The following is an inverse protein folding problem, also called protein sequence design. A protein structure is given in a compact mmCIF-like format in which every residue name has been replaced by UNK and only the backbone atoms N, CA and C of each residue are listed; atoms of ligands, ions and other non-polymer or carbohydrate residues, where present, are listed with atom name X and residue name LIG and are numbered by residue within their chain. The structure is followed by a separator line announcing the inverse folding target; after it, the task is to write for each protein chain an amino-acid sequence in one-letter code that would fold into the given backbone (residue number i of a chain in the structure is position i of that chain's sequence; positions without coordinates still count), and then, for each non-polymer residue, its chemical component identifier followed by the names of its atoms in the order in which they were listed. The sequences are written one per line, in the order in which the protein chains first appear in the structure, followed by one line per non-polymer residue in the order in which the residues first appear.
data_IF_131101046009
#
_entry.id   IF_131101046009
#
_cell.length_a   1.000
_cell.length_b   1.000
_cell.length_c   1.000
_cell.angle_alpha   90.00
_cell.angle_beta   90.00
_cell.angle_gamma   90.00
#
_symmetry.space_group_name_H-M   'P 1'
#
loop_
_entity.id
_entity.type
_entity.pdbx_description
1 polymer ?
#
# COMPACT_ATOMS: atom_id res chain seq x y z
N UNK A 1 -3.52 24.95 10.69
CA UNK A 1 -4.96 24.98 11.42
C UNK A 1 -5.39 23.71 11.80
N UNK A 2 -6.56 22.69 11.70
CA UNK A 2 -7.00 21.74 12.22
C UNK A 2 -6.43 20.54 12.24
N UNK A 3 -6.14 20.32 10.15
CA UNK A 3 -5.30 19.15 10.26
C UNK A 3 -3.73 19.15 10.71
N UNK A 4 -3.14 20.05 10.42
CA UNK A 4 -1.70 20.19 10.94
C UNK A 4 -1.73 20.30 12.70
N UNK A 5 -2.76 20.33 13.07
CA UNK A 5 -2.82 19.74 14.85
C UNK A 5 -3.02 18.27 14.97
N UNK A 6 -3.78 17.77 14.17
CA UNK A 6 -3.89 16.32 13.93
C UNK A 6 -2.70 15.80 13.65
N UNK A 7 -2.14 16.33 12.46
CA UNK A 7 -1.31 15.47 11.91
C UNK A 7 -0.08 15.46 13.48
N UNK A 8 0.26 16.56 13.76
CA UNK A 8 1.45 17.06 15.22
C UNK A 8 0.94 15.71 15.96
N UNK A 9 -0.12 15.73 16.43
CA UNK A 9 -0.25 14.92 17.27
C UNK A 9 -0.53 13.27 17.36
N UNK A 10 -0.90 13.17 16.08
CA UNK A 10 -0.48 11.63 15.08
C UNK A 10 1.17 11.87 15.46
N UNK A 11 1.81 12.33 15.03
CA UNK A 11 3.51 11.76 14.81
C UNK A 11 3.76 12.27 16.44
N UNK A 12 3.10 13.20 17.46
CA UNK A 12 3.69 13.31 18.27
C UNK A 12 3.69 11.95 19.50
N UNK A 13 2.12 11.19 19.08
CA UNK A 13 1.79 9.98 20.15
C UNK A 13 2.16 8.73 19.55
N UNK A 14 2.01 8.63 18.30
CA UNK A 14 1.72 6.93 17.59
C UNK A 14 3.25 6.65 16.56
N UNK A 15 3.99 7.87 16.08
CA UNK A 15 5.37 7.98 15.51
C UNK A 15 5.92 6.93 16.30
N UNK A 16 6.96 5.67 15.84
CA UNK A 16 7.86 4.94 16.43
C UNK A 16 8.98 5.24 15.95
N UNK A 17 10.25 6.12 16.42
CA UNK A 17 11.22 6.46 15.69
C UNK A 17 12.47 5.34 15.94
N UNK A 18 12.15 4.35 16.53
CA UNK A 18 12.71 3.36 16.65
C UNK A 18 12.64 2.22 15.72
N UNK A 19 11.42 2.21 15.39
CA UNK A 19 10.69 1.28 14.31
C UNK A 19 10.64 1.43 12.83
N UNK A 20 10.68 3.15 12.63
CA UNK A 20 10.68 3.64 11.47
C UNK A 20 8.93 3.51 11.05
N UNK A 21 7.80 3.08 11.53
CA UNK A 21 6.57 3.87 11.13
C UNK A 21 6.02 3.79 12.08
N UNK A 22 4.49 4.22 12.14
CA UNK A 22 3.40 4.73 12.88
C UNK A 22 3.09 2.84 13.86
N UNK A 23 2.60 3.66 14.86
CA UNK A 23 2.11 2.52 15.86
C UNK A 23 0.47 2.75 15.23
N UNK A 24 -0.35 1.43 15.41
CA UNK A 24 -1.70 1.22 14.79
C UNK A 24 -2.02 2.20 15.41
N UNK A 25 -2.27 1.98 17.12
CA UNK A 25 -3.25 2.86 17.92
C UNK A 25 -2.64 2.88 18.98
N UNK A 26 -3.20 3.86 19.86
CA UNK A 26 -2.73 3.87 21.19
C UNK A 26 -4.33 3.78 21.92
N UNK A 27 -3.92 2.73 23.07
CA UNK A 27 -5.67 3.01 24.01
C UNK A 27 -5.81 4.00 24.48
N UNK A 28 -7.15 4.15 24.60
CA UNK A 28 -7.58 5.11 25.25
C UNK A 28 -7.70 5.43 26.53
N UNK A 29 -8.21 4.00 26.56
CA UNK A 29 -8.42 3.93 28.54
C UNK A 29 -7.36 2.53 28.93
N UNK A 30 -7.53 2.38 30.44
CA UNK A 30 -6.26 1.51 31.03
C UNK A 30 -5.06 2.02 31.12
N UNK A 31 -4.25 1.49 30.50
CA UNK A 31 -2.89 1.37 30.69
C UNK A 31 -2.50 1.96 29.81
N UNK A 32 -3.07 2.77 28.82
CA UNK A 32 -2.50 3.08 27.40
C UNK A 32 -1.93 2.78 26.58
N UNK A 33 -1.56 1.36 26.34
CA UNK A 33 -0.91 0.68 25.65
C UNK A 33 -0.41 1.17 24.12
N UNK A 34 0.90 1.33 24.08
CA UNK A 34 0.97 1.40 22.51
C UNK A 34 0.86 0.29 21.55
N UNK A 35 0.00 0.10 20.61
CA UNK A 35 0.18 -1.25 19.58
C UNK A 35 1.50 -0.55 18.00
N UNK A 36 2.13 -1.18 18.49
CA UNK A 36 3.54 -1.12 17.65
C UNK A 36 3.26 -1.85 16.07
N UNK A 37 2.60 -2.64 15.99
CA UNK A 37 2.40 -3.42 14.79
C UNK A 37 2.10 -2.89 13.30
N UNK A 38 2.34 -1.70 13.38
CA UNK A 38 1.29 -1.28 11.94
C UNK A 38 0.77 -2.32 10.86
N UNK A 39 -0.33 -1.85 10.45
CA UNK A 39 -0.67 -2.85 9.32
C UNK A 39 -0.55 -1.91 8.09
N UNK A 40 -1.31 -2.16 6.97
CA UNK A 40 -1.11 -2.01 5.65
C UNK A 40 -1.27 -0.16 5.28
N UNK A 41 -2.49 -0.08 5.87
CA UNK A 41 -3.49 0.73 5.97
C UNK A 41 -2.65 1.44 6.87
N UNK A 42 -2.20 1.35 8.54
CA UNK A 42 -1.75 2.26 8.70
C UNK A 42 -0.71 3.23 8.06
N UNK A 43 0.15 3.00 7.29
CA UNK A 43 1.33 3.24 6.64
C UNK A 43 1.02 4.12 5.28
N UNK A 44 -0.04 3.59 4.66
CA UNK A 44 -0.32 4.00 3.76
C UNK A 44 -1.41 5.62 3.76
N UNK A 45 -1.91 5.38 4.65
CA UNK A 45 -3.17 6.33 5.40
C UNK A 45 -2.14 7.60 5.75
N UNK A 46 -0.96 7.46 6.59
CA UNK A 46 -0.55 8.27 7.06
C UNK A 46 0.37 9.22 5.96
N UNK A 47 0.93 8.40 5.09
CA UNK A 47 1.76 8.91 3.64
C UNK A 47 0.63 9.99 2.87
N UNK A 48 -0.22 9.05 2.69
CA UNK A 48 -1.33 10.06 1.77
C UNK A 48 -1.98 10.91 2.14
N UNK A 49 -2.34 11.11 3.16
CA UNK A 49 -2.86 12.31 4.53
C UNK A 49 -1.59 13.22 4.88
N UNK A 50 -0.16 13.12 4.02
CA UNK A 50 0.82 13.92 4.33
C UNK A 50 0.93 14.49 5.55
N UNK A 51 1.10 13.76 6.39
CA UNK A 51 1.37 14.30 8.18
C UNK A 51 3.02 13.74 7.90
N UNK A 52 3.50 13.22 7.34
CA UNK A 52 5.16 12.76 7.13
C UNK A 52 6.14 13.82 6.69
N UNK A 53 7.41 13.55 6.99
CA UNK A 53 8.38 14.17 6.28
C UNK A 53 9.00 12.85 5.92
N UNK A 54 10.10 13.06 4.33
CA UNK A 54 10.68 12.82 3.30
C UNK A 54 10.91 10.92 3.89
N UNK A 55 11.74 11.82 5.20
CA UNK A 55 12.45 10.03 6.24
C UNK A 55 11.56 9.47 6.34
N UNK A 56 10.64 9.43 7.02
CA UNK A 56 9.27 9.15 7.73
C UNK A 56 8.56 8.15 6.73
N UNK A 57 8.24 8.72 5.47
CA UNK A 57 8.10 8.00 4.42
C UNK A 57 8.56 6.71 3.66
N UNK A 58 9.90 6.91 3.76
CA UNK A 58 10.91 6.16 3.32
C UNK A 58 10.84 4.83 4.33
N UNK A 59 11.02 5.43 5.86
CA UNK A 59 11.51 4.34 6.96
C UNK A 59 10.34 3.70 6.45
N UNK A 60 8.69 3.97 6.67
CA UNK A 60 7.74 2.88 6.80
C UNK A 60 7.81 2.55 5.85
N UNK A 61 7.68 2.58 4.31
CA UNK A 61 7.82 1.66 2.93
C UNK A 61 8.75 1.06 3.40
N UNK A 62 10.00 1.30 4.17
CA UNK A 62 11.02 0.06 4.31
C UNK A 62 10.75 -1.09 5.59
N UNK A 63 9.58 -0.10 6.28
CA UNK A 63 8.87 -1.24 7.41
C UNK A 63 8.09 -2.37 6.51
N UNK A 64 7.58 -2.29 5.77
CA UNK A 64 6.76 -2.73 4.64
C UNK A 64 7.44 -3.94 3.86
N UNK A 65 8.52 -3.47 3.25
CA UNK A 65 9.66 -4.56 2.31
C UNK A 65 10.22 -5.92 3.64
N UNK A 66 10.18 -4.96 4.66
CA UNK A 66 11.23 -5.52 6.11
C UNK A 66 10.16 -6.63 6.62
N UNK A 67 9.12 -5.95 7.21
CA UNK A 67 8.42 -6.74 8.46
C UNK A 67 6.77 -7.38 7.78
N UNK A 68 6.42 -6.71 6.23
CA UNK A 68 4.84 -7.37 6.16
C UNK A 68 5.42 -8.81 5.66
N UNK A 69 4.61 -9.60 4.93
CA UNK A 69 5.00 -11.22 4.50
C UNK A 69 4.74 -10.58 2.95
N UNK A 70 5.76 -11.16 2.49
CA UNK A 70 5.38 -11.06 0.94
C UNK A 70 5.04 -12.62 0.32
N UNK A 71 4.26 -12.66 -0.76
CA UNK A 71 4.07 -14.03 -1.19
C UNK A 71 4.13 -13.19 -2.36
N UNK A 72 4.92 -14.72 -3.23
CA UNK A 72 5.28 -14.69 -4.17
C UNK A 72 4.37 -14.68 -5.44
N UNK A 73 4.60 -14.19 -6.19
CA UNK A 73 3.33 -14.24 -7.58
C UNK A 73 4.31 -15.25 -8.40
N UNK A 74 3.81 -16.46 -8.81
CA UNK A 74 4.82 -17.10 -9.94
C UNK A 74 4.00 -17.78 -10.81
N UNK A 75 4.54 -17.77 -12.46
CA UNK A 75 3.48 -18.43 -13.31
C UNK A 75 4.78 -18.62 -14.31
N UNK A 76 4.16 -19.64 -15.54
CA UNK A 76 5.44 -19.24 -16.48
C UNK A 76 5.22 -18.24 -17.44
N UNK A 77 6.09 -17.79 -18.04
CA UNK A 77 6.48 -16.80 -19.00
C UNK A 77 6.36 -15.30 -18.36
N UNK A 78 6.52 -15.29 -16.90
CA UNK A 78 7.02 -13.98 -16.53
C UNK A 78 7.89 -13.45 -16.46
N UNK A 79 7.98 -12.33 -16.82
CA UNK A 79 9.18 -11.23 -17.61
C UNK A 79 10.44 -11.18 -16.00
N UNK A 80 9.89 -11.65 -15.36
CA UNK A 80 10.75 -11.45 -13.75
C UNK A 80 10.46 -12.56 -12.55
N UNK A 81 11.31 -13.03 -11.66
CA UNK A 81 10.92 -13.85 -10.91
C UNK A 81 10.79 -13.36 -9.44
N UNK A 82 10.90 -12.30 -9.41
CA UNK A 82 10.25 -11.11 -7.98
C UNK A 82 9.17 -10.64 -8.13
N UNK A 83 8.44 -11.18 -8.27
CA UNK A 83 6.52 -10.31 -8.20
C UNK A 83 6.24 -10.94 -6.67
N UNK A 84 5.74 -10.37 -6.21
CA UNK A 84 4.81 -10.66 -4.98
C UNK A 84 3.99 -9.84 -4.24
N UNK A 85 2.66 -10.26 -4.18
CA UNK A 85 1.78 -9.37 -3.24
C UNK A 85 2.52 -9.55 -2.07
N UNK A 86 1.27 -8.75 -1.14
CA UNK A 86 1.85 -8.52 0.33
C UNK A 86 0.65 -8.89 1.26
N UNK A 87 1.18 -9.51 2.39
CA UNK A 87 -0.07 -9.34 3.29
C UNK A 87 -0.38 -8.20 3.62
N UNK A 88 -1.72 -7.85 5.02
CA UNK A 88 -1.78 -6.53 4.96
C UNK A 88 -1.61 -6.16 6.63
N UNK A 89 -1.19 -7.34 7.02
CA UNK A 89 -0.32 -7.29 8.45
C UNK A 89 0.27 -8.27 8.79
N UNK A 90 1.22 -8.28 9.90
CA UNK A 90 2.01 -9.62 10.87
C UNK A 90 1.17 -10.14 11.53
N UNK A 91 -0.19 -10.22 11.71
CA UNK A 91 -1.20 -10.62 12.75
C UNK A 91 -1.63 -11.39 12.85
N UNK A 92 -1.70 -12.64 13.74
CA UNK A 92 -2.10 -13.67 14.13
C UNK A 92 -3.31 -13.50 15.19
N UNK A 93 -4.28 -14.84 14.87
CA UNK A 93 -4.42 -15.17 13.53
C UNK A 93 -5.50 -14.55 12.67
N UNK A 94 -4.53 -14.83 11.51
CA UNK A 94 -5.94 -14.27 10.03
C UNK A 94 -7.25 -14.65 10.14
N UNK A 95 -8.05 -13.35 9.56
CA UNK A 95 -9.01 -13.21 9.64
C UNK A 95 -9.50 -12.30 8.57
N UNK A 96 -10.21 -12.34 7.76
CA UNK A 96 -10.50 -11.44 6.63
C UNK A 96 -9.56 -10.49 6.24
N UNK A 97 -9.55 -9.51 6.36
CA UNK A 97 -8.42 -8.74 5.81
C UNK A 97 -7.10 -8.56 6.91
N UNK A 98 -7.22 -9.09 7.78
CA UNK A 98 -6.06 -9.22 8.68
C UNK A 98 -5.13 -10.63 8.53
N UNK A 99 -4.00 -10.14 8.35
CA UNK A 99 -2.76 -11.11 7.91
C UNK A 99 -3.13 -11.68 6.54
N UNK A 100 -3.73 -11.08 5.43
CA UNK A 100 -4.35 -11.85 4.46
C UNK A 100 -4.19 -10.79 2.92
N UNK A 101 -4.24 -11.12 1.76
CA UNK A 101 -3.85 -10.20 0.52
C UNK A 101 -5.23 -9.57 0.63
N UNK A 102 -5.29 -8.21 0.46
CA UNK A 102 -6.10 -7.86 0.17
C UNK A 102 -5.96 -6.09 -0.79
N UNK A 103 -6.43 -6.60 -2.01
CA UNK A 103 -5.91 -6.19 -3.31
C UNK A 103 -5.79 -4.57 -3.42
N UNK A 104 -6.75 -3.98 -2.76
CA UNK A 104 -7.26 -2.39 -2.37
C UNK A 104 -5.97 -1.99 -1.49
N UNK A 105 -5.63 -2.74 -0.46
CA UNK A 105 -4.72 -2.36 0.27
C UNK A 105 -3.33 -2.35 -0.45
N UNK A 106 -3.32 -3.36 -1.04
CA UNK A 106 -1.52 -3.13 -1.58
C UNK A 106 -1.56 -2.57 -2.97
N UNK A 107 -2.50 -1.43 -3.36
CA UNK A 107 -2.89 -0.89 -4.46
C UNK A 107 -2.33 0.24 -4.03
N UNK A 108 -2.88 0.65 -2.15
CA UNK A 108 -2.58 1.55 -1.67
C UNK A 108 -1.57 1.98 -1.25
N UNK A 109 -0.99 0.97 -0.99
CA UNK A 109 0.27 0.24 0.00
C UNK A 109 1.74 1.21 -1.72
N UNK A 110 1.33 0.14 -3.28
CA UNK A 110 1.86 1.17 -4.11
C UNK A 110 2.09 2.44 -4.48
N UNK A 111 0.47 3.12 -4.27
CA UNK A 111 0.71 4.93 -4.30
C UNK A 111 1.44 5.14 -3.23
N UNK A 112 1.40 4.71 -1.99
CA UNK A 112 2.43 5.35 -1.39
C UNK A 112 4.21 5.22 -1.41
N UNK A 113 4.10 3.85 -2.01
CA UNK A 113 5.71 4.08 -2.77
C UNK A 113 6.00 5.05 -3.73
N UNK A 114 5.28 5.43 -4.47
CA UNK A 114 4.93 6.33 -5.20
C UNK A 114 5.46 7.60 -4.29
N UNK A 115 4.23 7.77 -3.56
CA UNK A 115 4.16 9.42 -2.74
C UNK A 115 5.73 9.77 -2.29
N UNK A 116 7.08 8.12 -1.64
CA UNK A 116 7.48 8.21 -0.74
C UNK A 116 8.85 8.17 -2.31
N UNK A 117 8.80 8.82 -3.31
CA UNK A 117 9.71 8.73 -4.34
C UNK A 117 10.23 7.32 -4.94
N UNK A 118 9.64 6.26 -4.62
CA UNK A 118 10.11 4.85 -4.68
C UNK A 118 9.82 4.11 -5.98
N UNK A 119 9.51 4.51 -7.14
CA UNK A 119 8.98 4.66 -8.29
C UNK A 119 8.87 3.10 -9.05
N UNK A 120 10.12 2.21 -8.94
CA UNK A 120 10.43 1.07 -9.15
C UNK A 120 9.46 0.49 -8.06
N UNK A 121 9.57 0.24 -7.26
CA UNK A 121 9.09 -0.37 -5.98
C UNK A 121 7.35 -0.35 -6.06
N UNK A 122 7.37 0.56 -6.08
CA UNK A 122 5.53 1.20 -6.49
C UNK A 122 5.22 0.41 -7.73
N UNK A 123 5.84 0.73 -8.97
CA UNK A 123 5.75 -0.18 -10.09
C UNK A 123 5.25 -2.05 -9.84
N UNK A 124 6.27 -2.04 -9.37
CA UNK A 124 6.53 -3.60 -9.43
C UNK A 124 5.71 -4.07 -7.93
N UNK A 125 5.12 -3.67 -7.28
CA UNK A 125 4.37 -4.46 -6.22
C UNK A 125 3.28 -4.08 -7.18
N UNK A 126 2.77 -2.81 -7.73
CA UNK A 126 1.32 -2.57 -8.48
C UNK A 126 1.18 -3.72 -9.58
N UNK A 127 2.12 -3.91 -10.60
CA UNK A 127 2.54 -4.87 -11.05
C UNK A 127 1.83 -6.45 -11.16
N UNK A 128 2.62 -6.59 -9.81
CA UNK A 128 2.61 -8.07 -9.48
C UNK A 128 1.06 -8.25 -8.80
N UNK A 129 0.26 -6.99 -8.02
CA UNK A 129 -1.06 -7.41 -8.02
C UNK A 129 -1.94 -7.78 -9.10
N UNK A 130 -1.72 -6.89 -10.01
CA UNK A 130 -2.20 -7.17 -11.18
C UNK A 130 -2.72 -8.44 -11.82
N UNK A 131 -1.27 -8.64 -12.05
CA UNK A 131 -0.97 -9.95 -12.42
C UNK A 131 -1.79 -11.51 -11.48
N UNK A 132 -1.44 -11.37 -10.37
CA UNK A 132 -2.30 -12.11 -9.30
C UNK A 132 -3.54 -11.74 -9.53
N UNK A 133 -4.38 -10.83 -9.08
CA UNK A 133 -5.40 -10.63 -8.88
C UNK A 133 -6.35 -10.71 -10.15
N UNK A 134 -5.68 -10.42 -11.13
CA UNK A 134 -6.57 -10.33 -12.55
C UNK A 134 -6.07 -11.47 -13.32
N UNK A 135 -5.28 -12.19 -13.33
CA UNK A 135 -4.56 -13.07 -14.18
C UNK A 135 -4.43 -14.06 -14.05
N UNK A 136 -3.84 -14.42 -13.12
CA UNK A 136 -2.66 -15.78 -12.71
C UNK A 136 -4.16 -16.18 -11.37
N UNK A 137 -4.49 -15.63 -10.49
CA UNK A 137 -5.35 -15.31 -9.08
C UNK A 137 -6.28 -16.16 -9.73
N UNK A 138 -7.70 -16.09 -8.53
CA UNK A 138 -8.79 -16.34 -8.55
C UNK A 138 -9.62 -15.66 -9.72
N UNK A 139 -8.96 -15.07 -10.30
CA UNK A 139 -9.90 -14.39 -11.64
C UNK A 139 -9.03 -13.89 -12.94
N UNK A 140 -8.84 -15.26 -13.64
CA UNK A 140 -7.95 -15.35 -14.48
C UNK A 140 -8.49 -15.00 -15.99
N UNK A 141 -8.35 -13.77 -16.70
CA UNK A 141 -8.97 -13.87 -18.03
C UNK A 141 -10.05 -12.83 -17.54
N UNK A 142 -10.68 -12.50 -16.37
CA UNK A 142 -11.95 -11.85 -16.14
C UNK A 142 -11.20 -10.07 -15.88
N UNK A 143 -12.38 -8.86 -16.18
CA UNK A 143 -12.21 -7.53 -16.19
C UNK A 143 -12.63 -7.49 -14.91
N UNK A 144 -13.21 -9.27 -13.74
CA UNK A 144 -13.25 -8.61 -12.22
C UNK A 144 -12.06 -8.89 -11.51
N UNK A 145 -11.54 -7.48 -10.30
CA UNK A 145 -10.12 -7.46 -10.00
C UNK A 145 -10.65 -8.67 -8.75
N UNK A 146 -9.70 -9.45 -8.07
CA UNK A 146 -9.95 -10.13 -6.83
C UNK A 146 -9.62 -9.43 -5.27
N UNK A 147 -10.55 -8.45 -5.00
CA UNK A 147 -10.10 -7.84 -3.88
C UNK A 147 -9.31 -8.47 -2.49
N UNK A 148 -9.67 -9.77 -2.17
CA UNK A 148 -9.19 -10.44 -0.90
C UNK A 148 -8.48 -11.76 -1.68
N UNK A 149 -7.53 -12.05 -1.25
CA UNK A 149 -6.86 -13.58 -1.15
C UNK A 149 -6.22 -14.32 0.25
N UNK A 150 -6.99 -15.26 0.67
CA UNK A 150 -6.31 -16.28 1.75
C UNK A 150 -4.98 -16.70 1.38
N UNK A 151 -4.01 -15.96 1.67
CA UNK A 151 -2.90 -16.68 1.49
C UNK A 151 -2.46 -18.37 2.30
N UNK A 152 -3.43 -18.32 3.02
CA UNK A 152 -3.23 -20.03 3.84
C UNK A 152 -4.15 -20.86 3.14
N UNK A 153 -5.28 -20.85 2.67
CA UNK A 153 -6.05 -21.37 1.98
C UNK A 153 -6.67 -21.23 0.62
N UNK A 154 -5.71 -20.06 -0.24
CA UNK A 154 -5.78 -20.00 -1.54
C UNK A 154 -7.37 -19.65 -2.02
N UNK A 155 -7.75 -19.50 -0.99
CA UNK A 155 -9.36 -18.67 -1.68
C UNK A 155 -9.73 -17.27 -1.75
N UNK A 156 -10.41 -16.95 -2.28
CA UNK A 156 -9.96 -15.69 -2.94
C UNK A 156 -12.25 -15.13 -3.19
N UNK A 157 -12.11 -13.93 -2.95
CA UNK A 157 -13.63 -13.22 -2.44
C UNK A 157 -13.22 -12.03 -3.77
N UNK A 158 -14.58 -12.41 -4.76
CA UNK A 158 -14.69 -11.69 -5.86
C UNK A 158 -15.56 -10.53 -6.06
N UNK A 159 -15.93 -9.91 -4.82
CA UNK A 159 -17.88 -9.62 -4.86
C UNK A 159 -17.26 -8.11 -4.38
N UNK A 160 -15.64 -7.98 -4.28
CA UNK A 160 -15.34 -5.92 -3.90
C UNK A 160 -14.95 -5.53 -5.02
N UNK A 161 -15.68 -3.87 -5.16
CA UNK A 161 -15.27 -3.18 -6.46
C UNK A 161 -14.18 -2.20 -5.74
N UNK A 162 -13.96 -2.46 -4.56
CA UNK A 162 -12.69 -1.49 -4.06
C UNK A 162 -11.55 -0.98 -4.91
N UNK A 163 -10.83 -2.57 -5.77
CA UNK A 163 -9.93 -2.71 -5.77
C UNK A 163 -9.17 -2.28 -7.13
N UNK A 164 -10.59 -2.17 -8.17
CA UNK A 164 -10.82 -1.38 -9.27
C UNK A 164 -10.77 0.16 -9.52
N UNK A 165 -11.46 0.20 -8.48
CA UNK A 165 -11.27 1.99 -8.21
C UNK A 165 -10.15 2.53 -7.44
N UNK A 166 -9.36 1.45 -6.31
CA UNK A 166 -7.58 1.88 -6.00
C UNK A 166 -7.16 1.89 -7.29
N UNK A 167 -7.10 0.72 -8.11
CA UNK A 167 -5.99 0.67 -9.21
C UNK A 167 -6.15 1.75 -10.46
N UNK A 168 -7.08 2.41 -10.61
CA UNK A 168 -7.32 3.82 -11.34
C UNK A 168 -6.67 4.65 -10.52
N UNK A 169 -6.24 4.79 -9.85
CA UNK A 169 -6.51 6.03 -8.72
C UNK A 169 -4.69 5.70 -8.93
N UNK A 170 -4.08 4.54 -8.49
CA UNK A 170 -3.28 4.78 -8.98
C UNK A 170 -2.06 4.70 -9.98
N UNK A 171 -3.33 4.34 -10.85
CA UNK A 171 -2.23 4.58 -12.82
C UNK A 171 -2.47 5.87 -12.75
N UNK A 172 -3.22 7.07 -11.96
CA UNK A 172 -3.19 8.45 -12.50
C UNK A 172 -2.61 8.92 -11.83
N UNK A 173 -2.67 8.88 -10.40
CA UNK A 173 -1.81 9.57 -9.22
C UNK A 173 -0.55 9.23 -9.01
N UNK A 174 0.03 7.94 -9.64
CA UNK A 174 1.09 6.99 -9.19
C UNK A 174 1.99 7.16 -10.41
N UNK A 175 1.55 6.45 -11.34
CA UNK A 175 1.89 5.86 -12.44
C UNK A 175 2.43 7.29 -13.38
N UNK A 176 1.18 7.71 -14.03
CA UNK A 176 1.27 9.17 -14.45
C UNK A 176 1.55 10.34 -13.67
N UNK A 177 1.40 10.50 -12.37
CA UNK A 177 1.86 11.50 -11.48
C UNK A 177 0.72 12.64 -11.60
N UNK A 178 -0.34 12.60 -11.88
CA UNK A 178 -1.40 13.50 -12.28
C UNK A 178 -2.05 13.58 -11.00
N UNK A 179 -1.50 14.94 -10.47
CA UNK A 179 -1.83 15.55 -8.79
C UNK A 179 -3.32 16.71 -9.36
N UNK A 180 -4.44 16.25 -8.90
CA UNK A 180 -5.67 17.63 -9.13
C UNK A 180 -5.50 18.12 -7.66
N UNK A 181 -4.81 20.03 -7.61
CA UNK A 181 -4.77 20.46 -6.60
C UNK A 181 -5.84 21.42 -7.05
N UNK A 182 -7.28 21.17 -6.65
CA UNK A 182 -8.37 22.17 -6.80
C UNK A 182 -8.41 23.30 -5.80
N UNK A 183 -8.11 23.19 -4.79
CA UNK A 183 -8.04 24.19 -3.75
C UNK A 183 -7.19 24.91 -4.45
N UNK A 184 -5.95 25.23 -5.16
CA UNK A 184 -4.84 25.95 -5.68
C UNK A 184 -4.78 26.44 -6.73
N UNK A 185 -6.39 26.16 -7.69
CA UNK A 185 -6.26 25.85 -9.22
C UNK A 185 -5.39 25.42 -10.06
N UNK A 186 -4.64 24.04 -9.54
CA UNK A 186 -3.51 24.00 -10.38
C UNK A 186 -3.53 22.28 -10.53
N UNK A 187 -2.84 21.50 -10.99
CA UNK A 187 -2.93 20.56 -11.26
C UNK A 187 -0.62 20.24 -11.07
N UNK A 188 -0.28 19.17 -10.57
CA UNK A 188 0.71 19.05 -10.00
C UNK A 188 1.18 17.76 -11.34
N UNK A 189 2.79 17.69 -11.82
CA UNK A 189 2.48 16.46 -12.66
C UNK A 189 3.96 15.96 -11.83
N UNK A 190 3.77 14.51 -11.56
CA UNK A 190 5.42 13.73 -10.78
C UNK A 190 4.81 12.37 -11.39
N UNK A 191 5.21 12.30 -12.85
CA UNK A 191 5.60 11.05 -13.31
C UNK A 191 6.44 10.18 -12.30
N UNK A 192 5.16 9.33 -12.22
CA UNK A 192 6.38 7.78 -11.60
C UNK A 192 6.91 6.60 -12.48
N UNK A 193 6.75 6.39 -13.29
CA UNK A 193 7.16 5.63 -14.27
C UNK A 193 8.40 4.80 -13.82
N UNK A 194 8.87 3.45 -14.07
CA UNK A 194 9.98 2.87 -13.72
C UNK A 194 11.27 3.22 -14.63
N UNK A 195 12.21 3.59 -13.71
CA UNK A 195 13.88 3.92 -14.22
C UNK A 195 14.13 3.23 -15.66
N UNK A 196 13.58 1.77 -15.75
CA UNK A 196 13.92 0.80 -16.82
C UNK A 196 13.33 0.99 -18.13
N UNK A 197 12.33 2.37 -18.02
CA UNK A 197 11.62 2.23 -19.61
C UNK A 197 12.11 3.56 -20.21
N UNK A 198 12.15 3.05 -21.41
CA UNK A 198 13.14 3.80 -22.35
C UNK A 198 12.31 5.14 -22.70
N UNK A 199 11.08 4.76 -22.85
CA UNK A 199 10.06 5.89 -23.25
C UNK A 199 8.78 5.94 -22.33
N UNK A 200 8.23 6.98 -21.98
CA UNK A 200 6.75 6.85 -21.34
C UNK A 200 6.11 8.56 -21.61
#
# INVERSE_FOLDING_TARGET
LEAEKIGKAINDNLWLSDKGHWAEYKDFMGLKRVHPDAALWTVYHAIDSEIHDDFQSWQATRYVDTEIPHIPVKADGLDRDDYATIATTTWLPYAWSINNVAFAEVMHTALAYWQSGRSNEAYKLFKSSILDGMYLGGSPGNFGQVSTYDAARGECYRDFGDPVGVASRVIVQGLFGILPDMMNDRVVLRPGFPSDWEYA
#
